data_IF_978700165309
#
_entry.id   IF_978700165309
#
_cell.length_a   1.000
_cell.length_b   1.000
_cell.length_c   1.000
_cell.angle_alpha   90.00
_cell.angle_beta   90.00
_cell.angle_gamma   90.00
#
_symmetry.space_group_name_H-M   'P 1'
#
loop_
_entity.id
_entity.type
_entity.pdbx_description
1 polymer ?
#
# COMPACT_ATOMS: atom_id res chain seq x y z
N UNK A 1 17.71 45.91 -35.82
CA UNK A 1 16.17 44.86 -35.76
C UNK A 1 16.98 43.69 -35.15
N UNK A 2 16.16 43.89 -33.78
CA UNK A 2 16.35 42.77 -32.72
C UNK A 2 15.86 41.57 -32.96
N UNK A 3 16.25 40.09 -33.71
CA UNK A 3 15.31 39.11 -34.03
C UNK A 3 15.14 38.48 -32.66
N UNK A 4 14.23 37.82 -32.48
CA UNK A 4 13.17 37.37 -31.31
C UNK A 4 13.14 35.80 -32.09
N UNK A 5 14.01 35.08 -31.22
CA UNK A 5 13.97 33.77 -31.46
C UNK A 5 12.85 32.89 -30.32
N UNK A 6 12.13 32.63 -30.76
CA UNK A 6 10.56 31.67 -30.40
C UNK A 6 10.89 31.07 -28.95
N UNK A 7 10.93 31.05 -27.83
CA UNK A 7 11.67 30.22 -26.73
C UNK A 7 11.58 29.15 -26.62
N UNK A 8 10.39 28.56 -27.65
CA UNK A 8 10.74 26.95 -28.11
C UNK A 8 10.23 26.74 -29.26
N UNK A 9 10.35 25.49 -29.50
CA UNK A 9 9.84 24.71 -31.01
C UNK A 9 9.43 23.55 -31.06
N UNK A 10 7.76 22.90 -31.59
CA UNK A 10 7.16 21.64 -31.02
C UNK A 10 6.98 21.28 -32.63
N UNK A 11 7.95 19.76 -32.02
CA UNK A 11 7.77 18.50 -33.54
C UNK A 11 7.35 17.43 -32.81
N UNK A 12 5.76 17.12 -33.29
CA UNK A 12 5.18 16.35 -32.76
C UNK A 12 5.33 15.70 -31.20
N UNK A 13 5.30 14.14 -31.05
CA UNK A 13 4.93 14.44 -29.58
C UNK A 13 6.55 15.10 -28.46
N UNK A 14 7.35 15.97 -29.45
CA UNK A 14 8.83 16.04 -28.95
C UNK A 14 8.76 18.06 -28.76
N UNK A 15 9.10 18.31 -28.22
CA UNK A 15 9.50 20.10 -27.38
C UNK A 15 10.63 20.11 -27.18
N UNK A 16 10.97 21.06 -28.11
CA UNK A 16 12.87 21.68 -27.54
C UNK A 16 12.26 23.51 -27.13
N UNK A 17 12.82 23.20 -25.69
CA UNK A 17 12.96 24.56 -24.80
C UNK A 17 14.15 25.28 -25.25
N UNK A 18 14.60 26.57 -25.63
CA UNK A 18 16.02 27.51 -25.71
C UNK A 18 16.10 28.42 -24.50
N UNK A 19 16.54 27.99 -23.59
CA UNK A 19 17.11 29.35 -22.61
C UNK A 19 18.60 29.60 -22.17
N UNK A 20 18.81 30.66 -21.79
CA UNK A 20 20.21 31.32 -21.08
C UNK A 20 21.11 29.93 -20.72
N UNK A 21 20.48 28.77 -20.16
CA UNK A 21 21.03 28.19 -19.46
C UNK A 21 21.35 26.72 -20.00
N UNK A 22 21.01 26.99 -21.67
CA UNK A 22 21.26 25.56 -22.40
C UNK A 22 19.50 25.06 -23.23
N UNK A 23 19.91 24.22 -24.30
CA UNK A 23 18.59 23.49 -24.68
C UNK A 23 18.23 22.45 -24.05
N UNK A 24 16.90 22.30 -23.60
CA UNK A 24 16.18 21.24 -22.86
C UNK A 24 15.15 20.58 -24.17
N UNK A 25 14.89 19.39 -24.23
CA UNK A 25 14.22 18.24 -24.66
C UNK A 25 12.97 17.37 -24.01
N UNK A 26 11.71 17.78 -24.37
CA UNK A 26 10.76 17.12 -23.93
C UNK A 26 9.85 16.41 -24.47
N UNK A 27 9.52 15.04 -24.34
CA UNK A 27 8.82 13.96 -25.16
C UNK A 27 7.87 13.50 -24.18
N UNK A 28 6.17 13.21 -24.79
CA UNK A 28 5.45 12.75 -24.01
C UNK A 28 3.95 12.78 -24.39
N UNK A 29 2.85 12.47 -23.85
CA UNK A 29 1.57 12.02 -24.23
C UNK A 29 1.07 13.08 -22.87
N UNK A 30 -0.18 13.30 -23.19
CA UNK A 30 -1.01 13.73 -22.32
C UNK A 30 -1.51 13.38 -21.03
N UNK A 31 -0.92 13.36 -20.21
CA UNK A 31 -0.33 12.65 -18.42
C UNK A 31 0.94 12.05 -18.63
N UNK A 32 1.39 11.92 -19.03
CA UNK A 32 2.91 11.06 -18.88
C UNK A 32 3.87 12.16 -19.67
N UNK A 33 5.16 13.06 -19.50
CA UNK A 33 6.34 13.29 -20.06
C UNK A 33 7.22 13.58 -19.11
N UNK A 34 8.67 13.13 -20.03
CA UNK A 34 10.31 12.89 -19.71
C UNK A 34 10.33 14.67 -19.92
N UNK A 35 11.12 15.61 -19.30
CA UNK A 35 11.74 16.69 -19.83
C UNK A 35 13.11 16.65 -19.23
N UNK A 36 14.41 16.17 -20.12
CA UNK A 36 15.47 16.65 -20.26
C UNK A 36 16.41 17.97 -20.35
N UNK A 37 16.96 18.60 -19.30
CA UNK A 37 17.50 20.36 -19.47
C UNK A 37 18.42 19.76 -18.95
N UNK A 38 19.30 20.77 -18.59
CA UNK A 38 20.69 21.16 -18.24
C UNK A 38 20.74 21.57 -16.68
N UNK A 39 19.30 20.96 -15.95
CA UNK A 39 19.71 21.27 -14.19
C UNK A 39 18.96 19.34 -14.32
N UNK A 40 19.41 18.74 -15.00
CA UNK A 40 18.70 17.23 -14.16
C UNK A 40 17.18 16.24 -15.07
N UNK A 41 16.91 15.26 -15.50
CA UNK A 41 15.87 14.62 -15.90
C UNK A 41 14.67 14.56 -15.47
N UNK A 42 13.47 14.80 -15.49
CA UNK A 42 12.38 14.66 -14.54
C UNK A 42 11.09 14.09 -15.45
N UNK A 43 10.69 13.32 -14.62
CA UNK A 43 9.42 12.44 -14.76
C UNK A 43 8.30 12.95 -14.68
N UNK A 44 7.14 13.74 -15.40
CA UNK A 44 5.45 14.14 -14.88
C UNK A 44 4.65 12.90 -14.84
N UNK A 45 4.10 12.68 -14.58
CA UNK A 45 3.00 11.54 -14.62
C UNK A 45 1.48 12.15 -13.65
N UNK A 46 0.30 12.05 -14.33
CA UNK A 46 -0.72 13.07 -14.04
C UNK A 46 -1.97 12.50 -14.99
N UNK A 47 -3.40 11.65 -14.21
CA UNK A 47 -4.96 12.14 -14.52
C UNK A 47 -5.42 11.85 -13.52
N UNK A 48 -6.70 12.53 -13.61
CA UNK A 48 -7.77 12.42 -12.92
C UNK A 48 -7.45 13.63 -11.41
N UNK A 49 -6.59 14.49 -11.98
CA UNK A 49 -6.56 15.44 -10.69
C UNK A 49 -5.10 15.57 -9.78
N UNK A 50 -4.42 14.15 -10.01
CA UNK A 50 -3.49 14.23 -9.29
C UNK A 50 -1.92 13.94 -10.17
N UNK A 51 -0.56 15.04 -10.01
CA UNK A 51 -0.26 15.05 -10.61
C UNK A 51 1.54 14.68 -9.81
N UNK A 52 2.37 13.94 -10.42
CA UNK A 52 3.43 12.76 -9.87
C UNK A 52 4.68 14.35 -10.75
N UNK A 53 5.85 14.67 -10.11
CA UNK A 53 7.39 14.75 -10.65
C UNK A 53 8.28 14.34 -9.62
N UNK A 54 8.89 13.74 -10.13
CA UNK A 54 10.13 12.91 -9.92
C UNK A 54 11.51 13.69 -11.08
N UNK A 55 12.61 13.97 -9.93
CA UNK A 55 14.05 13.99 -10.62
C UNK A 55 14.72 12.55 -10.72
N UNK A 56 15.23 12.42 -11.91
CA UNK A 56 15.94 11.11 -11.90
C UNK A 56 17.63 11.88 -11.79
N UNK A 57 18.33 11.16 -10.79
CA UNK A 57 19.85 11.14 -10.59
C UNK A 57 20.06 9.90 -10.94
N UNK A 58 20.97 10.15 -11.84
CA UNK A 58 21.56 8.89 -13.00
C UNK A 58 22.61 8.21 -12.18
N UNK A 59 22.05 6.30 -12.22
CA UNK A 59 22.97 5.33 -12.44
C UNK A 59 22.18 4.55 -12.70
N UNK A 60 22.28 4.36 -14.14
CA UNK A 60 22.04 3.83 -14.97
C UNK A 60 23.28 2.64 -15.32
N UNK A 61 22.97 1.17 -14.27
CA UNK A 61 23.92 0.19 -14.45
C UNK A 61 22.63 -0.55 -14.88
N UNK A 62 22.68 -1.36 -16.11
CA UNK A 62 22.10 -2.52 -16.43
C UNK A 62 22.11 -3.57 -16.01
N UNK A 63 20.91 -3.72 -15.51
CA UNK A 63 20.59 -5.92 -15.14
C UNK A 63 19.14 -5.95 -16.21
N UNK A 64 19.35 -6.58 -17.18
CA UNK A 64 18.30 -7.58 -17.73
C UNK A 64 17.08 -8.59 -17.00
N UNK A 65 16.16 -7.96 -16.97
CA UNK A 65 15.32 -9.05 -16.12
C UNK A 65 14.96 -10.36 -16.83
N UNK A 66 15.99 -11.20 -16.87
CA UNK A 66 15.24 -12.76 -17.01
C UNK A 66 13.63 -13.10 -16.41
N UNK A 67 12.51 -13.12 -16.85
CA UNK A 67 11.39 -13.26 -16.07
C UNK A 67 11.12 -14.51 -16.30
N UNK A 68 11.43 -15.23 -15.10
CA UNK A 68 11.06 -16.47 -14.53
C UNK A 68 10.09 -16.41 -13.74
N UNK A 69 8.86 -16.86 -14.32
CA UNK A 69 7.17 -17.04 -13.78
C UNK A 69 7.65 -18.19 -12.90
N UNK A 70 7.36 -18.15 -11.04
CA UNK A 70 7.02 -19.18 -10.35
C UNK A 70 6.06 -19.91 -11.16
N UNK A 71 5.99 -21.53 -11.05
CA UNK A 71 5.09 -22.30 -11.13
C UNK A 71 3.96 -22.80 -10.09
N UNK A 72 2.58 -22.52 -10.33
CA UNK A 72 1.74 -22.96 -9.50
C UNK A 72 1.80 -24.41 -8.58
N UNK A 73 1.95 -23.80 -6.92
CA UNK A 73 1.96 -25.50 -5.86
C UNK A 73 0.27 -25.48 -5.52
N UNK A 74 -0.35 -25.90 -5.70
CA UNK A 74 -1.92 -26.27 -5.40
C UNK A 74 -1.90 -26.13 -4.01
N UNK A 75 -2.78 -26.51 -3.75
CA UNK A 75 -3.26 -26.14 -2.49
C UNK A 75 -3.78 -27.62 -1.58
N UNK A 76 -2.86 -28.00 -0.70
CA UNK A 76 -3.26 -29.16 0.45
C UNK A 76 -4.20 -28.05 1.32
N UNK A 77 -5.10 -28.87 1.74
CA UNK A 77 -6.41 -28.49 3.17
C UNK A 77 -6.00 -29.53 3.58
N UNK A 78 -5.36 -29.30 4.83
CA UNK A 78 -5.23 -29.76 6.40
C UNK A 78 -6.53 -28.97 7.37
N UNK A 79 -7.57 -29.59 8.06
CA UNK A 79 -7.71 -28.88 9.04
C UNK A 79 -7.39 -29.32 10.04
N UNK A 80 -7.24 -28.03 10.97
CA UNK A 80 -6.46 -28.41 12.76
C UNK A 80 -6.65 -26.55 12.99
N UNK A 81 -7.22 -26.70 13.89
CA UNK A 81 -7.31 -26.04 14.98
C UNK A 81 -7.02 -24.70 15.47
N UNK A 82 -7.58 -23.60 15.57
CA UNK A 82 -7.14 -22.15 17.04
C UNK A 82 -6.81 -21.36 16.82
N UNK A 83 -6.24 -20.89 16.09
CA UNK A 83 -5.90 -19.38 16.02
C UNK A 83 -6.39 -18.91 14.67
N UNK A 84 -7.23 -17.31 14.69
CA UNK A 84 -7.47 -16.74 13.28
C UNK A 84 -6.18 -16.43 12.40
N UNK A 85 -6.10 -16.80 11.09
CA UNK A 85 -4.89 -16.59 10.57
C UNK A 85 -5.30 -15.49 9.66
N UNK A 86 -4.73 -14.17 9.91
CA UNK A 86 -4.67 -13.31 9.03
C UNK A 86 -3.42 -13.80 8.27
N UNK A 87 -3.59 -13.17 6.56
CA UNK A 87 -3.00 -14.12 5.92
C UNK A 87 -1.84 -12.81 5.47
N UNK A 88 -0.45 -13.06 4.98
CA UNK A 88 0.41 -12.35 5.02
C UNK A 88 0.23 -11.27 4.15
N UNK A 89 -0.17 -10.34 3.90
CA UNK A 89 -0.83 -8.82 3.87
C UNK A 89 0.09 -8.08 2.56
N UNK A 90 1.42 -8.66 2.67
CA UNK A 90 2.47 -7.68 1.38
C UNK A 90 2.32 -8.00 -0.01
N UNK A 91 1.53 -9.36 -0.66
CA UNK A 91 1.42 -9.48 -1.97
C UNK A 91 0.25 -9.07 -2.95
N UNK A 92 -0.70 -7.91 -2.28
CA UNK A 92 -1.71 -8.02 -3.13
C UNK A 92 -1.96 -6.48 -2.96
N UNK A 93 -1.39 -5.42 -3.61
CA UNK A 93 -1.64 -4.28 -4.21
C UNK A 93 -1.34 -3.92 -5.43
N UNK A 94 -2.13 -2.65 -6.13
CA UNK A 94 -2.04 -1.80 -7.68
C UNK A 94 -0.45 -1.65 -8.07
N UNK A 95 -0.42 -2.55 -8.84
CA UNK A 95 0.84 -1.87 -10.21
C UNK A 95 1.60 -0.84 -9.60
N UNK A 96 1.46 0.03 -9.39
CA UNK A 96 2.13 1.88 -8.61
C UNK A 96 2.16 1.69 -7.78
N UNK A 97 1.40 1.37 -6.73
CA UNK A 97 1.75 1.61 -5.20
C UNK A 97 2.51 0.21 -5.23
N UNK A 98 2.52 -0.82 -5.82
CA UNK A 98 3.65 -2.04 -5.35
C UNK A 98 5.02 -1.31 -5.66
N UNK A 99 5.39 -0.45 -6.81
CA UNK A 99 6.75 -0.22 -7.09
C UNK A 99 6.94 1.05 -5.83
N UNK A 100 6.51 1.48 -5.07
CA UNK A 100 6.42 2.33 -4.60
C UNK A 100 6.90 1.82 -2.98
N UNK A 101 6.32 0.77 -2.52
CA UNK A 101 6.32 0.02 -1.53
C UNK A 101 7.34 -0.73 -1.61
N UNK A 102 7.86 -1.82 -2.48
CA UNK A 102 8.99 -2.37 -3.10
C UNK A 102 9.85 -1.68 -2.56
N UNK A 103 10.24 -0.14 -3.46
CA UNK A 103 11.42 0.73 -3.03
C UNK A 103 11.06 1.10 -1.77
N UNK A 104 10.10 1.51 -1.01
CA UNK A 104 9.94 1.29 0.70
C UNK A 104 11.01 0.63 1.36
N UNK A 105 10.51 -0.63 1.25
CA UNK A 105 11.18 -1.86 1.83
C UNK A 105 12.28 -2.29 1.61
N UNK A 106 12.96 -2.16 0.60
CA UNK A 106 14.09 -2.51 -0.03
C UNK A 106 15.19 -1.18 0.65
N UNK A 107 14.77 -0.06 0.89
CA UNK A 107 15.94 0.86 1.57
C UNK A 107 15.32 0.51 3.07
N UNK A 108 14.45 -0.30 3.63
CA UNK A 108 14.21 -0.29 5.48
C UNK A 108 15.18 -1.25 5.73
N UNK A 109 15.19 -2.22 5.05
CA UNK A 109 16.01 -3.72 4.49
C UNK A 109 17.54 -3.62 5.01
N UNK A 110 18.05 -2.32 4.13
CA UNK A 110 19.51 -1.54 3.93
C UNK A 110 19.84 -1.97 5.30
N UNK A 111 21.23 -2.13 5.29
CA UNK A 111 21.86 -2.64 6.72
C UNK A 111 22.61 -0.90 6.69
N UNK A 112 22.70 -0.38 8.01
CA UNK A 112 23.16 0.84 8.30
C UNK A 112 24.62 0.68 8.41
N UNK A 113 25.11 1.69 7.60
CA UNK A 113 26.59 1.35 7.78
C UNK A 113 27.28 2.52 8.48
N UNK A 114 26.28 3.55 9.26
CA UNK A 114 26.75 4.41 10.25
C UNK A 114 27.62 3.39 11.69
N UNK A 115 27.12 2.49 11.92
CA UNK A 115 26.99 1.23 13.33
C UNK A 115 28.65 1.02 12.74
N UNK A 116 28.45 0.19 11.63
CA UNK A 116 30.00 -0.16 10.90
C UNK A 116 31.21 0.90 11.35
N UNK A 117 30.83 1.97 11.01
CA UNK A 117 32.14 3.13 10.86
C UNK A 117 31.91 3.18 12.15
N UNK A 118 31.58 3.84 13.26
CA UNK A 118 31.57 4.38 14.45
C UNK A 118 32.09 2.65 15.24
N UNK A 119 32.08 1.57 14.97
CA UNK A 119 32.80 0.95 15.59
C UNK A 119 34.12 0.34 15.31
N UNK A 120 34.51 0.79 13.54
CA UNK A 120 35.99 0.55 12.63
C UNK A 120 36.21 1.80 13.78
N UNK A 121 36.40 3.39 14.15
CA UNK A 121 36.45 4.38 14.45
C UNK A 121 37.02 4.43 15.87
N UNK A 122 35.86 3.64 16.70
CA UNK A 122 36.84 2.61 17.96
C UNK A 122 37.54 1.66 17.81
N UNK A 123 38.09 0.98 17.05
CA UNK A 123 38.92 -0.55 16.55
C UNK A 123 40.24 0.70 16.83
N UNK A 124 40.31 1.58 15.65
CA UNK A 124 41.06 2.48 15.08
C UNK A 124 41.77 3.59 16.11
N UNK A 125 41.03 4.38 16.92
CA UNK A 125 41.12 4.41 18.56
C UNK A 125 42.09 3.83 19.48
N UNK A 126 41.28 2.89 19.84
CA UNK A 126 42.15 2.11 20.23
C UNK A 126 43.61 1.43 20.04
N UNK A 127 43.38 1.14 19.02
CA UNK A 127 44.98 0.91 18.38
C UNK A 127 45.97 1.75 18.46
N UNK A 128 45.79 3.11 17.89
CA UNK A 128 46.33 4.14 18.08
C UNK A 128 46.70 4.68 19.60
N UNK A 129 45.97 4.18 20.78
CA UNK A 129 46.14 4.44 21.73
C UNK A 129 46.81 3.68 22.77
N UNK A 130 46.68 2.36 21.69
CA UNK A 130 47.98 1.09 22.39
C UNK A 130 49.32 1.15 21.97
N UNK A 131 49.62 2.09 21.62
CA UNK A 131 50.94 2.93 20.85
C UNK A 131 51.52 3.82 21.96
N UNK A 132 50.88 4.20 23.06
CA UNK A 132 51.21 4.35 24.19
C UNK A 132 51.90 3.78 25.24
N UNK A 133 51.57 2.77 25.19
CA UNK A 133 52.28 1.21 26.09
C UNK A 133 53.68 1.02 25.33
N UNK A 134 53.70 0.88 24.22
CA UNK A 134 55.24 0.84 23.17
C UNK A 134 55.55 1.82 23.70
N UNK A 135 55.75 3.29 23.89
CA UNK A 135 55.94 4.28 24.25
C UNK A 135 56.66 4.23 25.86
N UNK A 136 55.88 3.30 26.46
CA UNK A 136 56.03 3.43 28.06
C UNK A 136 57.18 2.56 28.14
N UNK A 137 57.21 1.07 27.08
CA UNK A 137 57.90 0.22 27.34
C UNK A 137 59.09 0.75 26.79
N UNK A 138 59.40 1.74 26.52
CA UNK A 138 60.65 2.09 25.71
C UNK A 138 61.08 3.75 25.78
N UNK A 139 60.95 3.75 27.48
CA UNK A 139 61.00 5.24 27.77
C UNK A 139 62.33 5.65 28.05
N UNK A 140 63.57 4.42 27.90
CA UNK A 140 64.69 4.98 28.43
C UNK A 140 65.34 5.92 27.05
N UNK A 141 64.82 5.89 25.52
CA UNK A 141 65.08 6.45 24.30
C UNK A 141 64.81 7.65 24.25
N UNK A 142 63.94 8.12 25.29
CA UNK A 142 63.69 9.86 25.29
C UNK A 142 64.39 10.33 26.36
N UNK A 143 64.62 11.83 26.34
CA UNK A 143 64.68 12.81 27.14
C UNK A 143 63.68 12.85 27.99
N UNK A 144 64.12 12.87 29.26
CA UNK A 144 63.13 13.28 30.24
C UNK A 144 62.26 14.52 30.04
N UNK A 145 62.34 15.59 29.70
CA UNK A 145 61.80 16.90 29.18
C UNK A 145 60.51 16.53 28.16
N UNK A 146 60.77 15.66 27.36
CA UNK A 146 59.96 15.37 26.53
C UNK A 146 58.98 14.02 26.03
N UNK A 147 59.67 13.37 26.94
CA UNK A 147 58.49 12.19 27.45
C UNK A 147 57.17 12.41 27.99
N UNK A 148 57.01 12.99 28.57
CA UNK A 148 55.21 13.24 29.18
C UNK A 148 54.46 13.30 28.14
N UNK A 149 55.16 14.33 26.91
CA UNK A 149 54.38 14.60 25.78
C UNK A 149 54.47 13.67 24.74
N UNK A 150 55.10 12.36 24.48
CA UNK A 150 55.66 11.75 23.39
C UNK A 150 54.43 10.30 24.29
N UNK A 151 54.22 10.86 25.41
CA UNK A 151 53.47 9.74 26.08
C UNK A 151 52.05 10.11 25.65
N UNK A 152 51.37 11.39 26.18
CA UNK A 152 50.73 11.74 25.77
C UNK A 152 49.73 11.92 24.20
N UNK A 153 50.77 11.92 23.49
CA UNK A 153 50.52 12.02 21.85
C UNK A 153 49.38 11.10 21.13
N UNK A 154 49.62 9.62 21.05
CA UNK A 154 48.80 8.78 21.07
C UNK A 154 47.52 8.62 21.35
N UNK A 155 47.36 9.15 23.23
CA UNK A 155 46.05 9.36 23.43
C UNK A 155 45.45 10.01 23.05
N UNK A 156 45.98 11.29 22.77
CA UNK A 156 45.54 12.47 22.31
C UNK A 156 44.61 12.24 20.60
N UNK A 157 45.28 11.48 20.04
CA UNK A 157 45.34 11.48 18.47
C UNK A 157 44.37 10.00 18.60
N UNK A 158 44.57 9.15 19.22
CA UNK A 158 43.53 7.96 19.58
C UNK A 158 41.67 8.91 19.54
N UNK A 159 41.65 9.61 20.75
CA UNK A 159 40.55 10.31 21.04
C UNK A 159 40.23 11.39 20.64
N UNK A 160 40.87 11.97 19.33
CA UNK A 160 40.64 12.71 17.99
C UNK A 160 40.01 12.07 16.79
N UNK A 161 40.82 10.87 16.55
CA UNK A 161 40.08 9.99 16.02
C UNK A 161 38.83 9.09 15.84
N UNK A 162 38.53 9.31 17.24
CA UNK A 162 37.34 8.86 17.51
C UNK A 162 36.31 9.62 17.80
N UNK A 163 36.51 10.96 18.14
CA UNK A 163 35.47 12.08 17.81
C UNK A 163 34.94 12.06 16.35
N UNK A 164 36.26 11.96 15.85
CA UNK A 164 35.87 12.48 14.42
C UNK A 164 35.29 11.15 13.40
N UNK A 165 35.26 10.07 14.05
CA UNK A 165 34.84 9.02 13.60
C UNK A 165 33.14 8.75 13.75
N UNK A 166 32.88 9.30 15.08
CA UNK A 166 31.51 9.67 15.62
C UNK A 166 31.11 10.58 14.91
N UNK A 167 31.58 11.57 14.59
CA UNK A 167 31.02 12.79 14.04
C UNK A 167 30.61 12.21 12.33
N UNK A 168 31.53 11.60 11.58
CA UNK A 168 30.91 11.19 10.31
C UNK A 168 29.93 9.88 10.89
N UNK A 169 30.32 9.25 11.58
CA UNK A 169 28.96 7.91 11.43
C UNK A 169 27.22 8.67 12.13
N UNK A 170 27.70 9.95 12.79
CA UNK A 170 26.56 10.72 12.88
C UNK A 170 25.79 11.71 11.91
N UNK A 171 26.69 11.85 11.20
CA UNK A 171 26.02 12.71 9.61
C UNK A 171 25.77 11.82 8.83
N UNK A 172 26.62 10.37 8.71
CA UNK A 172 26.19 9.67 7.70
C UNK A 172 24.74 8.83 8.08
N UNK A 173 24.67 8.63 9.32
CA UNK A 173 23.14 8.09 9.83
C UNK A 173 22.29 9.16 9.31
N UNK A 174 22.28 10.45 9.96
CA UNK A 174 21.50 11.45 9.54
C UNK A 174 21.09 11.62 7.86
N UNK A 175 22.11 11.37 7.30
CA UNK A 175 22.12 11.56 5.82
C UNK A 175 20.98 10.07 4.88
N UNK A 176 21.29 8.70 5.70
CA UNK A 176 20.62 7.73 5.68
C UNK A 176 19.31 7.72 5.75
N UNK A 177 19.30 8.34 7.15
CA UNK A 177 17.38 8.52 7.67
C UNK A 177 16.89 9.61 6.66
N UNK A 178 17.58 10.25 6.09
CA UNK A 178 17.15 11.15 5.02
C UNK A 178 16.85 10.51 3.51
N UNK A 179 17.46 9.69 3.00
CA UNK A 179 17.63 9.35 2.00
C UNK A 179 16.17 7.79 2.00
N UNK A 180 16.19 7.17 3.21
CA UNK A 180 15.15 6.72 3.64
C UNK A 180 13.84 7.01 3.49
N UNK A 181 13.80 8.02 4.13
CA UNK A 181 12.31 8.94 4.25
C UNK A 181 11.84 9.34 3.01
N UNK A 182 10.63 8.80 3.02
CA UNK A 182 10.05 9.12 1.80
C UNK A 182 8.77 10.00 2.16
N UNK A 183 8.79 11.16 1.47
CA UNK A 183 7.87 12.48 1.59
C UNK A 183 6.50 12.56 0.83
N UNK A 184 5.50 12.01 1.44
CA UNK A 184 4.39 11.82 0.59
C UNK A 184 3.27 13.30 0.79
N UNK A 185 2.94 13.85 -0.85
CA UNK A 185 2.49 15.20 -0.85
C UNK A 185 1.15 14.80 -1.29
N UNK A 186 -0.09 15.26 -0.51
CA UNK A 186 -1.25 14.86 -0.95
C UNK A 186 -1.75 16.52 -1.31
N UNK A 187 -2.45 16.49 -2.53
CA UNK A 187 -3.13 17.57 -2.73
C UNK A 187 -4.67 16.88 -2.77
N UNK A 188 -5.53 17.48 -1.88
CA UNK A 188 -7.06 16.76 -1.66
C UNK A 188 -7.48 18.30 -2.51
N UNK A 189 -8.36 17.98 -2.96
CA UNK A 189 -9.87 18.70 -3.26
C UNK A 189 -10.53 18.72 -2.30
N UNK A 190 -11.21 19.81 -2.22
CA UNK A 190 -11.61 20.49 -0.56
C UNK A 190 -12.88 19.76 -0.17
N UNK A 191 -13.79 19.38 -0.96
CA UNK A 191 -14.93 18.17 -0.19
C UNK A 191 -14.32 16.85 0.27
N UNK A 192 -12.84 16.15 -0.68
CA UNK A 192 -12.27 15.21 0.09
C UNK A 192 -10.92 15.62 1.19
N UNK A 193 -10.82 16.90 1.31
CA UNK A 193 -10.21 17.19 2.54
C UNK A 193 -11.34 17.21 3.92
N UNK A 194 -12.54 17.96 3.89
CA UNK A 194 -13.16 18.03 5.02
C UNK A 194 -13.85 16.55 5.22
N UNK A 195 -13.73 15.57 4.51
CA UNK A 195 -14.11 14.31 4.54
C UNK A 195 -13.18 13.18 5.82
N UNK A 196 -12.35 13.60 5.18
CA UNK A 196 -10.93 13.48 5.68
C UNK A 196 -10.37 13.77 7.22
N UNK A 197 -10.88 15.26 6.93
CA UNK A 197 -10.69 15.74 8.76
C UNK A 197 -12.25 15.59 9.37
N UNK A 198 -12.84 14.99 8.93
CA UNK A 198 -13.95 14.50 9.69
C UNK A 198 -13.85 13.00 10.19
N UNK A 199 -12.86 12.33 9.23
CA UNK A 199 -12.47 10.70 9.85
C UNK A 199 -11.70 11.16 10.73
N UNK A 200 -10.24 12.11 10.35
CA UNK A 200 -9.36 11.96 11.89
C UNK A 200 -10.07 12.38 13.25
N UNK A 201 -11.27 13.51 12.95
CA UNK A 201 -12.02 14.02 14.38
C UNK A 201 -13.04 12.57 14.99
N UNK A 202 -13.45 11.31 14.06
CA UNK A 202 -13.45 10.02 14.39
C UNK A 202 -13.28 9.83 14.98
N UNK A 203 -11.34 9.30 14.46
CA UNK A 203 -10.16 9.18 15.49
C UNK A 203 -10.18 9.51 16.76
N UNK A 204 -10.27 10.67 16.51
CA UNK A 204 -9.59 11.64 17.50
C UNK A 204 -10.48 11.41 18.90
N UNK A 205 -11.83 11.22 18.60
CA UNK A 205 -13.61 11.19 19.23
C UNK A 205 -13.08 9.45 20.15
N UNK A 206 -12.61 8.55 19.18
CA UNK A 206 -12.38 7.38 19.82
C UNK A 206 -11.12 7.20 20.64
N UNK A 207 -10.43 7.94 20.13
CA UNK A 207 -9.34 7.87 20.89
C UNK A 207 -9.49 8.35 22.21
N UNK A 208 -10.66 9.17 23.01
CA UNK A 208 -11.03 9.51 23.76
C UNK A 208 -11.91 8.59 24.88
N UNK A 209 -12.19 7.93 24.46
CA UNK A 209 -12.51 6.59 24.78
C UNK A 209 -11.57 5.80 26.31
N UNK A 210 -12.15 6.07 27.51
CA UNK A 210 -11.46 5.56 28.62
C UNK A 210 -10.48 3.95 28.20
N UNK A 211 -11.25 3.20 27.68
CA UNK A 211 -10.55 1.61 27.36
C UNK A 211 -10.73 1.43 25.63
N UNK A 212 -9.61 1.31 24.85
CA UNK A 212 -9.69 0.39 23.62
C UNK A 212 -9.22 -1.04 24.18
N UNK A 213 -9.83 -2.44 23.52
CA UNK A 213 -9.24 -3.35 23.32
C UNK A 213 -8.94 -3.67 22.23
N UNK A 214 -8.14 -4.52 22.13
CA UNK A 214 -7.85 -5.68 20.70
C UNK A 214 -7.99 -6.74 21.18
N UNK A 215 -9.06 -7.71 20.78
CA UNK A 215 -9.60 -8.72 20.66
C UNK A 215 -8.52 -10.00 20.21
N UNK A 216 -7.96 -10.69 20.63
CA UNK A 216 -6.81 -11.79 20.19
C UNK A 216 -7.07 -13.01 20.03
N UNK A 217 -8.24 -13.41 20.69
CA UNK A 217 -9.10 -14.02 20.88
C UNK A 217 -10.03 -14.88 21.09
N UNK A 218 -11.38 -15.32 20.34
CA UNK A 218 -12.48 -15.54 20.54
C UNK A 218 -12.85 -16.95 20.87
N UNK A 219 -12.78 -17.85 22.09
CA UNK A 219 -13.19 -19.45 22.19
C UNK A 219 -14.21 -19.44 22.38
N UNK A 220 -15.27 -20.47 22.12
CA UNK A 220 -16.31 -21.11 22.72
C UNK A 220 -16.21 -21.83 23.81
N UNK A 221 -17.69 -20.94 25.04
CA UNK A 221 -16.85 -21.52 26.61
C UNK A 221 -18.01 -22.80 26.90
N UNK A 222 -17.23 -24.16 27.39
CA UNK A 222 -18.09 -25.44 27.86
C UNK A 222 -18.41 -25.01 29.13
N UNK A 223 -17.58 -24.01 29.63
CA UNK A 223 -17.64 -24.03 31.33
C UNK A 223 -18.33 -22.85 31.96
N UNK A 224 -19.32 -22.52 31.14
CA UNK A 224 -20.06 -21.20 31.36
C UNK A 224 -20.54 -20.71 33.15
N UNK A 225 -20.51 -21.72 33.33
CA UNK A 225 -21.00 -21.57 34.88
C UNK A 225 -20.01 -21.60 35.87
N UNK A 226 -18.98 -21.80 35.48
CA UNK A 226 -17.66 -20.92 36.01
C UNK A 226 -17.09 -19.76 35.58
N UNK A 227 -17.91 -19.56 34.48
CA UNK A 227 -17.15 -18.16 33.80
C UNK A 227 -18.77 -17.19 33.37
N UNK A 228 -19.09 -16.62 34.65
CA UNK A 228 -20.19 -16.16 34.89
C UNK A 228 -21.03 -16.50 34.03
N UNK A 229 -21.39 -16.98 33.41
CA UNK A 229 -22.71 -17.28 32.50
C UNK A 229 -22.05 -17.11 30.79
N UNK A 230 -20.56 -16.43 30.87
CA UNK A 230 -20.47 -16.19 29.27
C UNK A 230 -20.61 -17.42 28.10
N UNK A 231 -21.01 -17.51 27.01
CA UNK A 231 -20.72 -18.05 25.93
C UNK A 231 -19.57 -18.61 25.02
N UNK A 232 -18.97 -17.21 25.18
CA UNK A 232 -17.29 -17.02 25.11
C UNK A 232 -16.11 -16.35 25.85
N UNK A 233 -15.14 -17.09 25.99
CA UNK A 233 -14.12 -16.51 26.25
C UNK A 233 -13.22 -15.72 25.59
N UNK A 234 -12.89 -14.89 25.81
CA UNK A 234 -12.25 -13.68 24.82
C UNK A 234 -11.07 -12.88 25.61
N UNK A 235 -10.34 -13.33 24.82
CA UNK A 235 -8.51 -12.86 25.12
C UNK A 235 -8.77 -10.73 24.45
N UNK A 236 -8.34 -10.57 25.62
CA UNK A 236 -8.63 -8.86 25.07
C UNK A 236 -6.94 -8.42 25.75
N UNK A 237 -6.82 -7.89 24.71
CA UNK A 237 -5.41 -6.51 24.99
C UNK A 237 -5.51 -5.03 25.41
N UNK A 238 -5.48 -4.17 25.68
CA UNK A 238 -5.63 -2.93 25.74
C UNK A 238 -4.62 -2.18 25.37
N UNK A 239 -4.85 -1.40 23.97
CA UNK A 239 -4.25 -0.40 22.90
C UNK A 239 -4.26 0.66 22.75
N UNK A 240 -3.67 1.47 21.94
CA UNK A 240 -3.84 2.91 21.78
C UNK A 240 -4.26 2.75 20.62
N UNK A 241 -5.49 4.31 20.35
CA UNK A 241 -5.33 4.77 19.01
C UNK A 241 -5.05 6.15 18.97
N UNK A 242 -3.81 6.72 18.37
CA UNK A 242 -2.97 7.84 18.66
C UNK A 242 -2.52 8.60 17.30
N UNK A 243 -2.68 9.73 16.91
CA UNK A 243 -1.50 10.05 15.71
C UNK A 243 -0.28 9.71 15.94
N UNK A 244 0.15 9.05 15.02
CA UNK A 244 1.45 8.68 14.72
C UNK A 244 2.03 8.47 13.72
N UNK A 245 3.02 9.02 13.15
CA UNK A 245 3.86 9.18 11.86
C UNK A 245 4.47 7.58 11.49
N UNK A 246 4.17 7.46 10.16
CA UNK A 246 4.44 5.91 9.60
C UNK A 246 6.25 6.24 9.82
N UNK A 247 7.00 5.39 10.46
CA UNK A 247 8.50 5.33 10.47
C UNK A 247 9.14 5.51 8.67
N UNK A 248 9.85 6.38 8.59
CA UNK A 248 10.53 6.46 6.92
C UNK A 248 9.63 7.09 6.16
N UNK A 249 8.70 7.74 6.73
CA UNK A 249 7.64 8.28 5.84
C UNK A 249 6.85 9.22 6.53
N UNK A 250 7.39 10.38 5.57
CA UNK A 250 7.04 12.36 6.13
C UNK A 250 5.40 12.39 5.62
N UNK A 251 4.65 12.79 6.16
CA UNK A 251 3.40 13.09 5.90
C UNK A 251 2.95 14.51 6.33
N UNK A 252 2.36 15.44 5.61
CA UNK A 252 2.51 17.02 5.50
C UNK A 252 1.38 17.31 7.03
N UNK A 253 0.34 15.80 7.39
CA UNK A 253 -0.44 16.28 8.18
C UNK A 253 -0.63 14.86 9.15
N UNK A 254 -1.34 15.15 10.57
CA UNK A 254 -1.35 14.00 11.61
C UNK A 254 -2.05 12.62 10.40
N UNK A 255 -1.30 11.84 11.30
CA UNK A 255 -2.10 9.69 10.37
C UNK A 255 -2.67 9.81 12.05
N UNK A 256 -3.48 9.00 12.07
CA UNK A 256 -4.06 7.89 13.19
C UNK A 256 -3.51 6.90 13.20
N UNK A 257 -2.95 6.19 13.77
CA UNK A 257 -2.86 5.09 14.02
C UNK A 257 -3.17 3.77 14.89
N UNK A 258 -2.94 2.56 14.49
CA UNK A 258 -3.95 1.70 15.58
C UNK A 258 -2.14 0.59 15.95
N UNK A 259 -1.94 0.92 17.19
CA UNK A 259 -0.92 0.07 17.76
C UNK A 259 -1.17 -1.27 17.79
N UNK A 260 -1.09 -2.19 17.38
CA UNK A 260 -1.38 -3.80 17.54
C UNK A 260 0.47 -4.39 18.54
N UNK A 261 0.57 -5.32 18.57
CA UNK A 261 1.72 -5.86 19.05
C UNK A 261 2.48 -6.39 17.90
N UNK A 262 2.16 -7.13 17.01
CA UNK A 262 2.73 -7.69 15.44
C UNK A 262 2.82 -6.53 14.53
N UNK A 263 1.92 -5.50 14.57
CA UNK A 263 1.43 -4.61 13.48
C UNK A 263 1.43 -3.27 13.96
N UNK A 264 1.47 -2.63 12.83
CA UNK A 264 0.44 -1.12 13.02
C UNK A 264 0.26 -0.59 11.50
N UNK A 265 -1.10 -0.17 11.98
CA UNK A 265 -1.89 0.15 11.05
C UNK A 265 -1.97 1.89 10.67
N UNK A 266 -2.03 2.52 9.61
CA UNK A 266 -1.60 4.16 9.62
C UNK A 266 -2.37 4.02 8.51
N UNK A 267 -3.82 5.06 8.89
CA UNK A 267 -4.39 5.47 8.08
C UNK A 267 -4.46 6.97 7.27
N UNK A 268 -3.73 6.49 5.95
CA UNK A 268 -3.65 8.00 5.02
C UNK A 268 -5.00 7.99 4.19
N UNK A 269 -5.12 9.67 3.41
CA UNK A 269 -6.36 9.46 2.82
C UNK A 269 -6.17 8.49 1.53
N UNK A 270 -5.72 7.79 1.10
CA UNK A 270 -5.35 7.54 0.33
C UNK A 270 -5.60 5.86 0.05
N UNK A 271 -4.90 5.62 1.31
CA UNK A 271 -5.01 4.15 1.53
C UNK A 271 -4.34 3.76 3.12
N UNK A 272 -4.66 2.63 3.53
CA UNK A 272 -4.55 2.66 5.11
C UNK A 272 -2.84 1.36 4.92
N UNK A 273 -1.49 1.92 5.20
CA UNK A 273 -0.46 1.32 5.56
C UNK A 273 -0.71 0.02 6.65
N UNK A 274 0.30 -1.01 6.41
CA UNK A 274 0.36 -1.55 7.34
C UNK A 274 1.60 -1.98 7.47
N UNK A 275 2.00 -1.67 9.00
CA UNK A 275 3.52 -3.09 8.92
C UNK A 275 3.84 -3.52 9.55
N UNK A 276 4.13 -4.96 8.94
CA UNK A 276 4.31 -6.05 10.20
C UNK A 276 5.96 -6.18 9.71
N UNK A 277 6.65 -7.26 10.45
CA UNK A 277 7.87 -7.77 10.64
C UNK A 277 9.10 -6.82 9.39
N UNK A 278 8.69 -5.56 9.59
CA UNK A 278 9.52 -4.43 8.85
C UNK A 278 9.24 -3.87 7.51
N UNK A 279 8.03 -4.45 7.28
CA UNK A 279 7.76 -4.78 5.55
C UNK A 279 6.56 -3.63 5.76
N UNK A 280 6.41 -2.95 4.63
CA UNK A 280 5.18 -2.29 4.41
C UNK A 280 4.06 -2.50 3.30
N UNK A 281 2.98 -2.69 4.04
CA UNK A 281 2.03 -3.35 3.09
C UNK A 281 1.12 -1.87 2.97
N UNK A 282 -0.07 -2.06 1.95
CA UNK A 282 -1.17 -1.10 1.46
C UNK A 282 -2.17 -1.94 1.47
N UNK A 283 -3.30 -1.10 1.69
CA UNK A 283 -5.00 -1.66 1.43
C UNK A 283 -5.13 -0.67 1.03
N UNK A 284 -6.05 -0.29 0.16
CA UNK A 284 -7.02 0.55 -0.26
C UNK A 284 -8.27 0.64 0.42
N UNK A 285 -9.33 1.70 0.48
CA UNK A 285 -9.96 1.82 1.44
C UNK A 285 -11.52 1.42 0.92
N UNK A 286 -11.64 1.03 -0.60
CA UNK A 286 -12.41 0.32 -1.26
C UNK A 286 -11.97 -0.94 -1.13
N UNK A 287 -11.14 -1.75 -0.64
CA UNK A 287 -11.48 -2.91 -0.03
C UNK A 287 -11.75 -3.30 1.75
N UNK A 288 -11.43 -2.18 1.80
CA UNK A 288 -11.98 -1.97 3.57
C UNK A 288 -13.75 -1.88 3.94
N UNK A 289 -14.40 -2.96 5.36
CA UNK A 289 -15.42 -2.55 5.43
C UNK A 289 -15.36 -2.34 7.02
N UNK A 290 -15.79 -1.36 7.64
CA UNK A 290 -15.67 -0.89 8.51
C UNK A 290 -17.33 -1.25 9.51
N UNK A 291 -17.51 -1.93 10.92
CA UNK A 291 -18.81 -2.36 10.99
C UNK A 291 -18.69 -2.04 12.82
N UNK A 292 -19.49 -1.09 13.22
CA UNK A 292 -19.84 -0.76 15.13
C UNK A 292 -21.36 -1.39 15.62
N UNK A 293 -20.31 -2.26 16.34
CA UNK A 293 -21.97 -3.33 16.70
C UNK A 293 -22.25 -2.97 18.47
N UNK A 294 -22.96 -3.06 19.14
CA UNK A 294 -23.06 -2.68 20.96
C UNK A 294 -22.73 -4.60 20.46
N UNK A 295 -21.57 -4.57 21.54
CA UNK A 295 -21.50 -5.92 22.57
C UNK A 295 -21.72 -5.97 24.01
N UNK A 296 -22.06 -7.12 24.33
CA UNK A 296 -22.11 -7.05 26.16
C UNK A 296 -20.71 -7.70 26.76
N UNK A 297 -20.22 -7.05 27.24
CA UNK A 297 -19.33 -8.14 28.32
C UNK A 297 -19.55 -7.74 29.63
N UNK A 298 -19.01 -9.36 30.18
CA UNK A 298 -18.78 -9.49 31.61
C UNK A 298 -17.37 -8.68 32.34
N UNK A 299 -17.52 -7.66 33.00
CA UNK A 299 -16.02 -7.12 33.80
C UNK A 299 -15.88 -7.91 35.34
N UNK A 300 -14.51 -8.76 35.13
CA UNK A 300 -14.32 -9.44 36.43
C UNK A 300 -14.00 -8.13 37.49
N UNK A 301 -13.15 -7.06 36.75
CA UNK A 301 -12.27 -6.08 37.66
C UNK A 301 -12.79 -4.88 37.39
N UNK A 302 -12.03 -3.75 37.22
CA UNK A 302 -12.71 -2.38 37.31
C UNK A 302 -13.24 -1.87 35.93
N UNK A 303 -14.78 -1.36 35.78
CA UNK A 303 -15.12 -0.78 34.87
C UNK A 303 -14.48 0.58 34.73
N UNK A 304 -14.80 1.20 33.04
CA UNK A 304 -14.21 2.36 32.85
C UNK A 304 -15.76 2.83 32.90
N UNK A 305 -14.84 4.26 33.44
CA UNK A 305 -16.13 5.50 34.17
C UNK A 305 -16.94 5.75 32.75
N UNK A 306 -16.73 5.64 31.59
CA UNK A 306 -16.83 6.54 30.46
C UNK A 306 -18.13 5.20 29.60
N UNK A 307 -18.02 3.78 30.14
CA UNK A 307 -18.93 2.88 29.59
C UNK A 307 -20.43 2.50 30.73
N UNK A 308 -21.48 1.60 29.97
CA UNK A 308 -22.77 1.91 30.60
C UNK A 308 -22.38 0.55 30.99
N UNK A 309 -22.91 0.34 32.77
CA UNK A 309 -23.28 -1.08 32.57
C UNK A 309 -24.86 -0.99 33.08
N UNK A 310 -25.44 -2.01 32.08
CA UNK A 310 -26.67 -2.59 31.25
C UNK A 310 -27.56 -3.73 32.30
N UNK A 311 -26.69 -4.58 33.13
CA UNK A 311 -26.94 -5.92 33.10
C UNK A 311 -25.70 -5.97 34.98
N UNK A 312 -25.99 -7.36 35.01
CA UNK A 312 -25.11 -7.71 36.44
C UNK A 312 -25.47 -9.92 36.55
N UNK A 313 -24.09 -10.01 36.57
CA UNK A 313 -24.53 -11.63 36.59
C UNK A 313 -23.52 -12.36 37.81
N UNK A 314 -23.56 -13.32 38.20
CA UNK A 314 -23.03 -13.79 39.61
C UNK A 314 -21.33 -14.23 38.95
N UNK A 315 -20.43 -14.55 39.44
CA UNK A 315 -18.97 -14.91 39.11
C UNK A 315 -19.45 -16.55 38.70
N UNK A 316 -19.90 -16.84 39.42
CA UNK A 316 -20.22 -18.67 39.50
C UNK A 316 -21.91 -18.91 39.49
N UNK A 317 -22.94 -19.39 37.98
CA UNK A 317 -24.14 -19.27 37.98
C UNK A 317 -24.45 -20.75 38.03
N UNK A 318 -25.54 -20.59 38.26
CA UNK A 318 -26.30 -21.82 38.23
C UNK A 318 -27.33 -21.97 36.55
N UNK A 319 -27.89 -23.10 36.31
CA UNK A 319 -28.85 -23.19 35.47
C UNK A 319 -29.68 -22.09 35.16
N UNK A 320 -30.26 -21.52 35.66
CA UNK A 320 -31.37 -20.22 36.09
C UNK A 320 -30.48 -18.95 35.96
N UNK A 321 -29.31 -19.26 35.81
CA UNK A 321 -28.76 -17.32 35.72
C UNK A 321 -28.32 -17.08 37.23
N UNK A 322 -29.15 -17.42 38.33
CA UNK A 322 -28.97 -17.05 39.57
C UNK A 322 -27.61 -17.45 40.19
N UNK A 323 -27.23 -17.20 41.57
CA UNK A 323 -26.10 -17.59 42.21
C UNK A 323 -26.08 -18.68 42.88
N UNK A 324 -24.91 -19.71 42.30
CA UNK A 324 -24.35 -20.68 42.75
C UNK A 324 -24.14 -20.18 44.53
N UNK A 325 -24.91 -20.86 45.09
CA UNK A 325 -24.90 -20.91 46.65
C UNK A 325 -23.80 -22.05 47.42
N UNK A 326 -22.74 -23.07 46.60
CA UNK A 326 -21.90 -23.92 47.15
C UNK A 326 -20.61 -22.86 47.22
N UNK A 327 -20.34 -21.86 46.87
CA UNK A 327 -19.26 -20.68 46.30
C UNK A 327 -19.65 -19.86 47.60
N UNK A 328 -18.93 -19.70 48.66
CA UNK A 328 -19.00 -18.86 49.96
C UNK A 328 -18.59 -17.47 49.49
N UNK A 329 -17.71 -17.35 48.62
CA UNK A 329 -17.12 -16.08 48.04
C UNK A 329 -17.50 -15.35 46.41
N UNK A 330 -18.93 -15.82 46.50
CA UNK A 330 -19.62 -15.76 45.30
C UNK A 330 -19.80 -14.08 45.06
N UNK A 331 -19.50 -13.21 43.94
CA UNK A 331 -19.35 -12.19 43.90
C UNK A 331 -20.15 -11.86 42.51
N UNK A 332 -21.25 -10.68 42.80
CA UNK A 332 -21.89 -10.46 41.13
C UNK A 332 -20.89 -8.98 40.68
N UNK A 333 -20.85 -9.47 39.21
CA UNK A 333 -19.79 -8.71 38.01
C UNK A 333 -20.53 -8.30 37.52
N UNK A 334 -20.41 -7.09 37.41
CA UNK A 334 -21.21 -6.26 36.13
C UNK A 334 -21.21 -6.69 34.53
N UNK A 335 -22.18 -6.45 33.53
CA UNK A 335 -22.51 -6.54 32.79
C UNK A 335 -22.46 -5.12 31.73
N UNK A 336 -21.54 -4.98 30.56
CA UNK A 336 -21.16 -3.22 30.70
C UNK A 336 -21.31 -3.90 29.18
N UNK A 337 -21.91 -2.72 28.49
CA UNK A 337 -21.97 -2.15 27.16
C UNK A 337 -20.94 -1.78 26.51
N UNK A 338 -20.37 -2.51 25.38
CA UNK A 338 -19.01 -2.06 24.80
C UNK A 338 -19.44 -1.88 23.40
N UNK A 339 -18.48 -1.14 22.37
CA UNK A 339 -18.73 -1.14 21.14
C UNK A 339 -17.78 -2.11 20.55
N UNK A 340 -18.52 -2.82 19.99
CA UNK A 340 -17.44 -3.65 19.13
C UNK A 340 -17.46 -3.38 17.70
N UNK A 341 -15.99 -2.47 17.01
CA UNK A 341 -15.55 -2.30 16.36
C UNK A 341 -14.89 -3.37 15.18
N UNK A 342 -15.37 -3.97 13.94
CA UNK A 342 -15.14 -4.63 13.30
C UNK A 342 -14.50 -3.92 12.37
N UNK A 343 -13.00 -4.26 11.76
CA UNK A 343 -12.87 -3.68 10.42
C UNK A 343 -11.65 -4.63 9.74
N UNK A 344 -12.93 -5.31 8.53
CA UNK A 344 -12.09 -6.29 7.79
C UNK A 344 -11.73 -5.57 6.36
N UNK A 345 -10.67 -6.27 6.09
CA UNK A 345 -10.14 -6.28 4.73
C UNK A 345 -9.78 -7.58 4.03
N UNK A 346 -10.52 -7.59 2.67
CA UNK A 346 -10.70 -8.70 1.69
C UNK A 346 -9.13 -9.29 1.45
N UNK A 347 -8.12 -8.46 1.58
CA UNK A 347 -6.75 -8.75 2.14
C UNK A 347 -6.39 -10.03 3.16
N UNK A 348 -7.25 -10.22 4.22
CA UNK A 348 -7.07 -10.95 5.13
C UNK A 348 -7.03 -10.52 6.30
N UNK A 349 -7.21 -9.07 6.45
CA UNK A 349 -7.21 -7.97 7.48
C UNK A 349 -8.41 -8.48 8.20
N UNK A 350 -8.47 -9.01 9.34
CA UNK A 350 -10.00 -8.90 10.67
C UNK A 350 -9.28 -8.50 11.86
N UNK A 351 -9.70 -7.01 11.85
CA UNK A 351 -9.41 -6.74 13.62
C UNK A 351 -11.00 -6.46 13.97
N UNK A 352 -10.54 -7.11 15.87
CA UNK A 352 -11.83 -6.97 16.14
C UNK A 352 -11.56 -5.96 17.43
N UNK A 353 -11.91 -4.51 17.98
CA UNK A 353 -11.43 -3.79 18.68
C UNK A 353 -13.05 -4.06 19.71
N UNK A 354 -12.80 -3.96 20.76
CA UNK A 354 -14.04 -3.36 22.00
C UNK A 354 -13.25 -1.95 22.59
N UNK A 355 -14.62 -0.88 22.44
CA UNK A 355 -14.50 0.04 22.88
C UNK A 355 -15.56 0.41 24.32
N UNK A 356 -14.95 1.53 25.12
CA UNK A 356 -15.84 1.35 25.99
C UNK A 356 -16.72 2.42 25.36
N UNK A 357 -16.99 3.04 24.97
CA UNK A 357 -18.02 4.07 24.63
C UNK A 357 -18.15 3.71 22.87
N UNK A 358 -19.31 3.19 23.27
CA UNK A 358 -20.09 3.01 21.64
C UNK A 358 -20.64 4.15 20.85
N UNK A 359 -20.92 5.45 21.72
CA UNK A 359 -21.45 6.32 20.46
C UNK A 359 -20.11 6.41 19.85
N UNK A 360 -19.11 7.07 20.87
CA UNK A 360 -17.60 6.79 19.84
C UNK A 360 -17.17 5.96 18.88
N UNK A 361 -17.30 4.85 19.01
CA UNK A 361 -17.25 3.43 17.60
C UNK A 361 -18.03 3.71 16.66
N UNK A 362 -19.44 3.91 16.80
CA UNK A 362 -19.96 4.15 15.73
C UNK A 362 -20.00 5.18 14.97
N UNK A 363 -19.74 6.68 15.44
CA UNK A 363 -19.28 7.52 14.94
C UNK A 363 -18.17 7.35 13.90
N UNK A 364 -17.12 6.54 14.66
CA UNK A 364 -16.03 6.31 14.25
C UNK A 364 -16.22 5.49 12.72
N UNK A 365 -17.09 4.46 12.94
CA UNK A 365 -17.56 3.68 11.62
C UNK A 365 -18.07 4.21 10.36
N UNK A 366 -19.40 5.18 10.73
CA UNK A 366 -19.95 5.93 10.55
C UNK A 366 -18.91 6.68 9.21
N UNK A 367 -18.09 7.77 10.11
CA UNK A 367 -17.31 8.64 9.42
C UNK A 367 -16.42 7.78 8.26
N UNK A 368 -15.59 6.83 8.65
CA UNK A 368 -14.97 5.90 7.72
C UNK A 368 -15.69 5.17 6.19
N UNK A 369 -16.90 4.44 6.88
CA UNK A 369 -17.83 4.60 5.75
C UNK A 369 -18.42 5.36 5.13
N UNK A 370 -18.56 6.60 5.52
CA UNK A 370 -18.93 7.83 4.31
C UNK A 370 -17.49 8.17 3.46
N UNK A 371 -16.36 8.22 4.15
CA UNK A 371 -15.35 8.55 3.22
C UNK A 371 -14.49 7.51 1.94
N UNK A 372 -15.23 6.18 2.05
CA UNK A 372 -15.33 5.02 1.10
C UNK A 372 -16.37 5.22 0.04
N UNK A 373 -17.14 5.85 0.88
CA UNK A 373 -18.38 5.82 -0.31
C UNK A 373 -18.12 6.85 -1.42
N UNK A 374 -17.54 8.19 -0.94
CA UNK A 374 -17.11 8.93 -1.57
C UNK A 374 -16.02 8.70 -2.56
N UNK A 375 -14.79 8.33 -1.89
CA UNK A 375 -14.16 7.38 -2.88
C UNK A 375 -14.33 6.52 -4.27
N UNK A 376 -15.11 5.95 -3.77
CA UNK A 376 -16.23 4.67 -5.00
C UNK A 376 -16.70 5.85 -6.22
N UNK A 377 -17.19 6.65 -5.75
CA UNK A 377 -18.12 7.69 -6.76
C UNK A 377 -16.80 8.05 -8.00
N UNK A 378 -17.36 7.51 -9.61
CA UNK A 378 -17.00 8.08 -10.35
C UNK A 378 -17.01 9.28 -10.91
N UNK A 379 -15.65 9.97 -10.79
CA UNK A 379 -15.76 11.27 -11.31
C UNK A 379 -16.25 11.58 -12.18
N UNK A 380 -17.83 12.11 -12.42
CA UNK A 380 -18.39 12.59 -13.73
C UNK A 380 -18.24 13.93 -14.36
N UNK A 381 -17.10 14.76 -14.34
CA UNK A 381 -16.64 16.03 -14.19
C UNK A 381 -15.29 16.26 -15.30
N UNK A 382 -14.73 14.94 -16.15
CA UNK A 382 -13.79 15.44 -16.91
C UNK A 382 -14.10 15.35 -18.16
N UNK A 383 -15.47 15.43 -18.33
CA UNK A 383 -15.83 16.05 -20.19
C UNK A 383 -16.36 17.15 -20.87
N UNK A 384 -16.29 18.17 -19.62
CA UNK A 384 -17.05 20.01 -20.31
C UNK A 384 -16.10 20.89 -19.75
N UNK A 385 -15.06 21.48 -20.80
CA UNK A 385 -14.69 22.50 -20.74
C UNK A 385 -13.50 22.22 -21.66
N UNK A 386 -13.32 22.65 -22.54
CA UNK A 386 -12.70 23.85 -23.59
C UNK A 386 -12.71 23.61 -24.84
N UNK A 387 -13.22 24.24 -25.58
CA UNK A 387 -13.68 24.41 -27.18
C UNK A 387 -14.05 25.62 -27.28
N UNK A 388 -14.17 26.71 -27.11
CA UNK A 388 -14.64 28.18 -27.72
C UNK A 388 -14.01 28.85 -28.21
N UNK A 389 -14.38 29.29 -29.92
CA UNK A 389 -13.85 29.92 -30.65
C UNK A 389 -12.54 30.18 -31.50
N UNK A 390 -12.65 29.83 -32.65
CA UNK A 390 -12.27 30.56 -33.85
C UNK A 390 -13.27 30.04 -34.98
N UNK A 391 -14.14 31.09 -35.76
CA UNK A 391 -15.41 31.42 -36.66
C UNK A 391 -14.74 31.90 -37.94
N UNK A 392 -14.45 30.88 -38.94
CA UNK A 392 -14.42 31.64 -40.68
C UNK A 392 -15.23 30.21 -41.90
N UNK A 393 -16.62 30.86 -41.50
CA UNK A 393 -16.80 30.75 -43.20
C UNK A 393 -16.27 29.66 -44.50
N UNK A 394 -17.70 29.48 -44.20
CA UNK A 394 -17.77 29.04 -46.31
C UNK A 394 -17.88 27.73 -47.07
N UNK A 395 -18.76 26.79 -47.40
CA UNK A 395 -18.86 25.75 -48.52
C UNK A 395 -19.34 24.77 -47.91
N UNK A 396 -20.86 24.38 -47.96
CA UNK A 396 -21.30 23.31 -48.29
C UNK A 396 -21.04 22.66 -49.28
N UNK A 397 -20.01 21.81 -49.15
CA UNK A 397 -19.84 20.12 -50.25
C UNK A 397 -20.30 19.30 -49.74
N UNK A 398 -21.36 18.32 -50.18
CA UNK A 398 -21.31 17.24 -49.39
C UNK A 398 -20.99 16.30 -50.35
N UNK A 399 -20.71 14.59 -50.02
CA UNK A 399 -19.68 14.07 -50.28
C UNK A 399 -18.60 14.06 -50.05
N UNK A 400 -17.70 12.82 -49.66
CA UNK A 400 -17.65 12.21 -49.38
C UNK A 400 -16.81 11.42 -47.93
N UNK A 401 -17.51 10.22 -47.06
CA UNK A 401 -16.69 9.83 -46.19
C UNK A 401 -14.96 9.40 -46.33
N UNK A 402 -14.26 9.56 -45.86
CA UNK A 402 -12.99 8.94 -46.07
C UNK A 402 -12.83 7.65 -45.67
N UNK A 403 -12.57 6.48 -46.79
CA UNK A 403 -12.51 4.90 -46.62
C UNK A 403 -11.24 5.18 -45.69
N UNK A 404 -11.71 4.47 -44.44
CA UNK A 404 -10.37 4.03 -43.70
C UNK A 404 -10.09 2.81 -44.00
N UNK A 405 -8.97 2.68 -44.69
CA UNK A 405 -8.08 1.12 -45.37
C UNK A 405 -8.66 0.30 -44.43
N UNK A 406 -8.91 -0.61 -44.13
CA UNK A 406 -8.67 -2.08 -43.14
C UNK A 406 -7.66 -2.32 -43.57
N UNK A 407 -6.75 -2.72 -42.16
CA UNK A 407 -5.94 -3.82 -42.43
C UNK A 407 -5.92 -4.90 -43.85
N UNK A 408 -5.45 -5.25 -44.51
CA UNK A 408 -5.58 -5.72 -45.72
C UNK A 408 -4.89 -7.30 -45.01
N UNK A 409 -5.85 -7.98 -44.42
CA UNK A 409 -5.50 -9.58 -44.26
C UNK A 409 -6.41 -9.78 -43.65
N UNK A 410 -8.10 -9.61 -43.71
CA UNK A 410 -9.48 -10.27 -43.46
C UNK A 410 -9.79 -11.33 -44.87
N UNK A 411 -9.59 -12.51 -44.53
CA UNK A 411 -10.22 -13.31 -46.30
C UNK A 411 -11.63 -13.17 -45.16
N UNK A 412 -12.25 -12.83 -46.72
CA UNK A 412 -14.02 -12.94 -46.55
C UNK A 412 -14.83 -14.34 -46.47
N UNK A 413 -14.20 -14.61 -45.05
CA UNK A 413 -14.75 -15.83 -44.70
C UNK A 413 -16.13 -16.49 -44.90
N UNK A 414 -16.70 -16.98 -45.30
CA UNK A 414 -18.64 -16.89 -44.73
C UNK A 414 -18.54 -17.33 -43.62
N UNK A 415 -19.88 -16.48 -42.42
CA UNK A 415 -19.54 -17.18 -40.90
C UNK A 415 -19.97 -18.26 -40.63
N UNK A 416 -21.21 -19.06 -41.95
CA UNK A 416 -20.91 -20.39 -41.34
C UNK A 416 -20.26 -21.71 -41.72
N UNK A 417 -19.41 -20.74 -42.55
CA UNK A 417 -17.60 -21.68 -42.86
C UNK A 417 -17.08 -21.88 -41.56
N UNK A 418 -16.94 -20.64 -41.24
CA UNK A 418 -16.20 -20.35 -40.01
C UNK A 418 -16.28 -21.39 -38.87
N UNK A 419 -18.00 -21.24 -38.66
CA UNK A 419 -17.95 -22.41 -37.81
C UNK A 419 -18.65 -23.51 -37.86
N UNK A 420 -18.21 -23.86 -39.51
CA UNK A 420 -18.48 -24.72 -40.01
C UNK A 420 -20.20 -25.57 -40.02
N UNK A 421 -20.82 -25.01 -39.76
CA UNK A 421 -22.00 -24.86 -39.56
C UNK A 421 -23.26 -24.86 -40.86
N UNK A 422 -24.11 -25.37 -41.26
CA UNK A 422 -25.43 -24.77 -41.87
C UNK A 422 -25.54 -23.79 -42.05
N UNK A 423 -26.02 -23.27 -43.55
CA UNK A 423 -26.55 -21.67 -43.61
C UNK A 423 -28.21 -21.73 -42.88
N UNK A 424 -28.56 -22.90 -42.41
CA UNK A 424 -29.43 -23.05 -42.12
C UNK A 424 -29.96 -23.65 -40.41
N UNK A 425 -28.78 -23.93 -40.02
CA UNK A 425 -28.71 -24.23 -38.86
C UNK A 425 -29.21 -23.00 -37.39
N UNK A 426 -30.07 -23.99 -36.55
CA UNK A 426 -30.52 -23.42 -35.88
C UNK A 426 -29.47 -22.75 -34.69
N UNK A 427 -29.74 -21.39 -33.86
CA UNK A 427 -29.20 -21.06 -32.88
C UNK A 427 -28.27 -21.92 -31.86
N UNK A 428 -28.85 -23.28 -31.37
CA UNK A 428 -28.68 -24.30 -30.53
C UNK A 428 -27.24 -24.69 -31.49
N UNK A 429 -27.38 -25.18 -32.08
CA UNK A 429 -26.15 -25.49 -33.37
C UNK A 429 -24.89 -24.53 -33.42
N UNK A 430 -25.34 -23.47 -33.42
CA UNK A 430 -24.20 -22.07 -34.28
C UNK A 430 -23.67 -22.06 -32.41
N UNK A 431 -24.17 -22.34 -30.98
CA UNK A 431 -23.69 -21.84 -29.98
C UNK A 431 -22.78 -23.26 -29.91
N UNK A 432 -23.20 -24.54 -30.09
CA UNK A 432 -22.73 -25.84 -29.49
C UNK A 432 -21.24 -25.91 -30.27
N UNK A 433 -21.31 -25.50 -31.87
CA UNK A 433 -20.46 -25.67 -32.67
C UNK A 433 -19.39 -24.24 -32.35
N UNK A 434 -19.74 -23.02 -31.49
CA UNK A 434 -18.38 -22.06 -31.34
C UNK A 434 -17.61 -22.45 -29.95
N UNK A 435 -18.93 -23.34 -29.17
CA UNK A 435 -18.06 -23.52 -27.97
C UNK A 435 -17.10 -24.47 -28.08
N UNK A 436 -17.03 -25.70 -29.28
CA UNK A 436 -16.45 -26.73 -29.51
C UNK A 436 -15.09 -25.79 -30.18
N UNK A 437 -15.10 -24.95 -31.30
CA UNK A 437 -14.41 -24.07 -31.67
C UNK A 437 -13.18 -23.11 -31.22
N UNK A 438 -14.23 -22.48 -29.95
CA UNK A 438 -13.47 -21.68 -29.00
C UNK A 438 -12.55 -23.29 -27.93
N UNK A 439 -12.48 -23.95 -27.36
CA UNK A 439 -12.18 -24.52 -26.89
C UNK A 439 -10.76 -25.37 -27.53
N UNK A 440 -10.80 -25.20 -28.73
CA UNK A 440 -10.22 -26.13 -29.18
C UNK A 440 -8.34 -24.88 -30.05
N UNK A 441 -9.12 -23.72 -29.91
CA UNK A 441 -8.29 -22.41 -30.44
C UNK A 441 -8.05 -21.76 -29.13
N UNK A 442 -8.61 -22.18 -27.91
CA UNK A 442 -8.07 -21.41 -26.36
C UNK A 442 -7.05 -21.28 -26.43
N UNK A 443 -6.17 -20.02 -25.69
CA UNK A 443 -5.15 -19.31 -25.53
C UNK A 443 -4.32 -20.46 -24.94
N UNK A 444 -5.21 -20.88 -23.75
CA UNK A 444 -4.56 -21.81 -22.83
C UNK A 444 -4.32 -23.47 -23.26
N UNK A 445 -4.61 -23.33 -24.49
CA UNK A 445 -4.31 -24.57 -25.34
C UNK A 445 -3.13 -25.37 -25.91
N UNK A 446 -2.74 -23.78 -26.97
CA UNK A 446 -1.99 -23.47 -27.75
C UNK A 446 -0.72 -22.96 -26.93
N UNK A 447 -0.32 -22.53 -25.58
CA UNK A 447 0.04 -21.87 -25.15
C UNK A 447 1.81 -22.61 -24.43
N UNK A 448 1.51 -23.70 -24.53
CA UNK A 448 2.53 -24.74 -24.76
C UNK A 448 3.53 -24.78 -26.16
N UNK A 449 2.63 -24.17 -27.34
CA UNK A 449 3.14 -24.40 -28.67
C UNK A 449 3.88 -23.77 -28.89
N UNK A 450 4.99 -24.10 -30.27
CA UNK A 450 5.04 -22.52 -30.93
C UNK A 450 4.57 -21.25 -30.86
N UNK A 451 5.37 -20.47 -31.03
CA UNK A 451 4.85 -18.60 -31.52
C UNK A 451 4.24 -18.95 -32.74
N UNK A 452 4.57 -19.69 -33.95
CA UNK A 452 3.43 -19.32 -34.94
C UNK A 452 2.45 -19.80 -34.71
N UNK A 453 2.16 -20.38 -34.00
CA UNK A 453 1.00 -21.64 -33.81
C UNK A 453 0.33 -20.64 -32.71
N UNK A 454 0.70 -20.48 -31.91
CA UNK A 454 -0.25 -19.49 -30.68
C UNK A 454 -0.89 -18.21 -31.28
N UNK A 455 0.13 -17.56 -32.59
CA UNK A 455 -0.51 -16.24 -33.68
C UNK A 455 -1.81 -16.83 -34.41
N UNK A 456 -1.11 -18.20 -35.02
CA UNK A 456 -2.55 -18.36 -35.94
C UNK A 456 -3.47 -18.71 -35.26
N UNK A 457 -3.39 -19.62 -34.12
CA UNK A 457 -4.76 -20.09 -32.67
C UNK A 457 -5.38 -18.49 -32.58
N UNK A 458 -4.82 -17.50 -31.95
CA UNK A 458 -5.23 -16.23 -31.90
C UNK A 458 -6.02 -15.58 -32.74
N UNK A 459 -5.52 -15.54 -34.02
CA UNK A 459 -6.03 -15.08 -35.55
C UNK A 459 -7.14 -16.02 -36.10
N UNK A 460 -7.24 -17.40 -35.19
CA UNK A 460 -8.16 -18.37 -35.62
C UNK A 460 -9.64 -17.70 -34.31
N UNK A 461 -9.03 -17.63 -33.65
CA UNK A 461 -10.19 -17.36 -32.14
C UNK A 461 -10.93 -16.19 -32.36
N UNK A 462 -9.76 -14.82 -33.06
CA UNK A 462 -10.85 -14.13 -33.25
C UNK A 462 -12.30 -13.66 -34.45
N UNK A 463 -11.71 -15.03 -35.36
CA UNK A 463 -12.71 -15.14 -36.51
C UNK A 463 -13.93 -15.54 -36.40
N UNK A 464 -13.65 -16.30 -35.44
CA UNK A 464 -14.74 -17.30 -34.47
C UNK A 464 -15.33 -16.46 -34.18
N UNK A 465 -14.69 -15.52 -33.07
CA UNK A 465 -15.33 -14.26 -32.21
C UNK A 465 -16.78 -13.56 -33.50
N UNK A 466 -15.73 -12.96 -34.41
CA UNK A 466 -16.33 -12.19 -35.14
C UNK A 466 -17.52 -13.01 -35.81
N UNK A 467 -17.64 -14.37 -36.35
CA UNK A 467 -18.32 -15.20 -37.48
C UNK A 467 -19.59 -15.21 -36.04
N UNK A 468 -19.27 -15.86 -35.17
CA UNK A 468 -20.69 -15.53 -33.95
C UNK A 468 -21.46 -14.38 -33.75
N UNK A 469 -20.39 -13.49 -33.86
CA UNK A 469 -21.30 -12.24 -33.40
C UNK A 469 -22.09 -11.57 -34.60
N UNK A 470 -21.87 -11.86 -35.79
CA UNK A 470 -22.42 -11.95 -36.98
C UNK A 470 -23.81 -12.45 -37.17
N UNK A 471 -23.50 -13.51 -36.81
CA UNK A 471 -25.18 -14.69 -36.84
C UNK A 471 -25.83 -14.37 -35.78
N UNK A 472 -25.69 -14.09 -34.76
CA UNK A 472 -26.37 -13.72 -33.63
C UNK A 472 -27.05 -12.12 -33.73
N UNK A 473 -26.69 -11.19 -34.78
CA UNK A 473 -27.34 -9.88 -34.88
C UNK A 473 -28.04 -9.81 -36.52
N UNK A 474 -28.03 -10.82 -37.06
CA UNK A 474 -29.11 -10.95 -38.50
C UNK A 474 -29.52 -12.53 -38.41
N UNK A 475 -30.51 -12.92 -37.52
CA UNK A 475 -32.01 -14.07 -37.28
C UNK A 475 -32.09 -13.91 -39.01
N UNK A 476 -31.81 -14.97 -39.49
CA UNK A 476 -32.01 -15.15 -40.77
C UNK A 476 -33.45 -16.73 -40.77
#
# INVERSE_FOLDING_TARGET
>A
MSFYIRKSVRFGPVRLNFSKSGIGVSAGFKGARISTGPRGTYIHMGRNGIYYRQKIDGSLADTRVSDAVHGDSAMHFEAGNGDTPTADTSDLVDSSTQNLLSQINSRIQEPTYAFGIGILSAVIAVAIASMAYVVKANAGIFLESIYPYVLALPLVMGALTLIAGLSVARTTNQQEILARTTTLLFEFDGEAKDRFTATQKAFANLAKSACIWHVTSEAPNWDWKRNAGASSIIARKRIAIQPIHPPFIKTPFEVYGILLDSRRLFFLPDQVLILQDGKYGAIGYDALQVHALPTRFIEDGGVPNDSTVIDHTWQYVRKDGGPDLRFRNNRQLPVVQYGHVQIIALSGVNLHLHTSNLSCAQQFAQAINEYIRHRQKPSQNSSSRTTSGYQQSSGYQQKERPKTEAPKDVIDENPYEVLNVSPHATRDEITTAYRKLAQMNHPDKVAGLDKEFQELAERRMKAINAAYEQLLRDPH
#
